data_IF_585429656767
#
_entry.id   IF_585429656767
#
_cell.length_a   1.000
_cell.length_b   1.000
_cell.length_c   1.000
_cell.angle_alpha   90.00
_cell.angle_beta   90.00
_cell.angle_gamma   90.00
#
_symmetry.space_group_name_H-M   'P 1'
#
loop_
_entity.id
_entity.type
_entity.pdbx_description
1 polymer ?
#
# COMPACT_ATOMS: atom_id res chain seq x y z
N UNK A 1 5.64 -9.28 -1.85
CA UNK A 1 4.06 -9.39 -1.31
C UNK A 1 4.41 -10.18 -0.07
N UNK A 2 4.09 -9.52 1.13
CA UNK A 2 4.27 -9.63 2.54
C UNK A 2 2.33 -10.13 3.36
N UNK A 3 2.38 -10.88 3.66
CA UNK A 3 1.36 -12.38 4.06
C UNK A 3 0.78 -13.34 3.97
N UNK A 4 0.50 -14.22 4.93
CA UNK A 4 0.02 -15.57 4.87
C UNK A 4 -0.96 -15.49 3.93
N UNK A 5 -0.43 -17.16 3.59
CA UNK A 5 -1.58 -17.26 2.09
C UNK A 5 -2.60 -17.95 3.05
N UNK A 6 -3.94 -17.51 2.18
CA UNK A 6 -5.05 -18.66 2.70
C UNK A 6 -5.17 -19.94 3.14
N UNK A 7 -5.33 -20.53 4.16
CA UNK A 7 -5.13 -21.62 4.85
C UNK A 7 -6.61 -22.63 4.10
N UNK A 8 -5.71 -23.20 2.78
CA UNK A 8 -6.39 -24.22 2.52
C UNK A 8 -7.28 -25.25 3.04
N UNK A 9 -5.92 -25.56 3.35
CA UNK A 9 -5.87 -27.21 4.21
C UNK A 9 -7.04 -27.14 5.35
N UNK A 10 -6.66 -25.90 6.21
CA UNK A 10 -8.06 -25.43 6.92
C UNK A 10 -9.10 -25.40 6.94
N UNK A 11 -9.59 -24.85 5.93
CA UNK A 11 -10.49 -24.73 5.46
C UNK A 11 -11.37 -26.46 5.00
N UNK A 12 -10.37 -26.75 4.06
CA UNK A 12 -11.06 -28.04 3.90
C UNK A 12 -11.43 -29.32 4.84
N UNK A 13 -10.11 -29.09 6.16
CA UNK A 13 -10.74 -29.63 7.41
C UNK A 13 -12.13 -29.63 7.72
N UNK A 14 -12.14 -27.78 7.70
CA UNK A 14 -13.36 -27.99 8.64
C UNK A 14 -14.70 -28.12 7.32
N UNK A 15 -14.44 -28.29 6.16
CA UNK A 15 -15.70 -28.84 5.40
C UNK A 15 -15.82 -29.99 5.78
N UNK A 16 -14.88 -31.26 5.88
CA UNK A 16 -14.76 -32.61 6.21
C UNK A 16 -15.67 -32.91 7.39
N UNK A 17 -15.82 -32.10 8.51
CA UNK A 17 -16.59 -32.49 9.57
C UNK A 17 -18.33 -31.96 9.47
N UNK A 18 -18.72 -31.29 8.54
CA UNK A 18 -19.66 -30.67 8.63
C UNK A 18 -19.83 -29.09 8.70
N UNK A 19 -20.85 -28.77 7.91
CA UNK A 19 -20.98 -27.23 7.80
C UNK A 19 -22.48 -26.88 7.53
N UNK A 20 -23.20 -26.25 8.31
CA UNK A 20 -24.47 -26.20 8.54
C UNK A 20 -25.08 -24.65 7.87
N UNK A 21 -24.06 -23.91 7.69
CA UNK A 21 -23.97 -22.67 7.38
C UNK A 21 -22.81 -21.93 7.42
N UNK A 22 -22.68 -21.42 5.68
CA UNK A 22 -21.16 -20.82 5.06
C UNK A 22 -21.97 -19.36 5.34
N UNK A 23 -21.11 -18.47 5.67
CA UNK A 23 -21.56 -16.84 5.59
C UNK A 23 -20.37 -16.48 4.64
N UNK A 24 -20.37 -16.10 3.41
CA UNK A 24 -19.36 -15.61 2.49
C UNK A 24 -19.38 -14.58 2.21
N UNK A 25 -18.52 -13.62 2.08
CA UNK A 25 -18.41 -12.37 1.20
C UNK A 25 -18.69 -12.39 -0.11
N UNK A 26 -19.82 -11.53 -0.94
CA UNK A 26 -19.89 -11.36 -1.85
C UNK A 26 -19.97 -10.13 -3.16
N UNK A 27 -19.15 -9.21 -2.29
CA UNK A 27 -18.85 -7.92 -2.66
C UNK A 27 -18.32 -7.60 -4.67
N UNK A 28 -17.47 -8.94 -4.72
CA UNK A 28 -17.21 -9.23 -6.59
C UNK A 28 -17.82 -10.18 -7.01
N UNK A 29 -18.66 -10.90 -6.32
CA UNK A 29 -19.04 -12.54 -7.27
C UNK A 29 -19.88 -11.85 -8.17
N UNK A 30 -20.09 -10.63 -9.42
CA UNK A 30 -20.08 -10.68 -10.77
C UNK A 30 -19.45 -10.59 -11.27
N UNK A 31 -17.79 -10.26 -10.79
CA UNK A 31 -17.15 -10.18 -11.55
C UNK A 31 -16.21 -11.89 -11.88
N UNK A 32 -16.34 -12.36 -13.10
CA UNK A 32 -15.85 -13.34 -13.91
C UNK A 32 -14.02 -13.39 -13.51
N UNK A 33 -13.43 -14.36 -13.51
CA UNK A 33 -12.54 -14.69 -13.53
C UNK A 33 -11.50 -14.74 -11.94
N UNK A 34 -10.36 -14.32 -11.84
CA UNK A 34 -9.43 -14.09 -10.52
C UNK A 34 -8.96 -13.49 -10.35
N UNK A 35 -8.70 -12.69 -8.95
CA UNK A 35 -8.33 -11.37 -8.68
C UNK A 35 -6.50 -11.65 -8.99
N UNK A 36 -6.22 -10.18 -9.43
CA UNK A 36 -5.06 -10.24 -9.66
C UNK A 36 -3.93 -10.08 -8.32
N UNK A 37 -2.80 -10.98 -8.34
CA UNK A 37 -1.71 -11.18 -7.09
C UNK A 37 -1.62 -9.23 -7.08
N UNK A 38 -1.35 -8.90 -5.92
CA UNK A 38 -0.47 -7.67 -5.23
C UNK A 38 0.90 -7.79 -6.09
N UNK A 39 1.34 -8.68 -6.38
CA UNK A 39 2.49 -8.85 -6.87
C UNK A 39 2.87 -7.83 -8.11
N UNK A 40 2.03 -7.85 -8.96
CA UNK A 40 1.45 -7.22 -9.91
C UNK A 40 1.53 -6.00 -9.63
N UNK A 41 0.88 -5.06 -8.72
CA UNK A 41 0.70 -3.92 -8.27
C UNK A 41 2.24 -3.43 -8.33
N UNK A 42 2.98 -4.29 -7.67
CA UNK A 42 4.12 -3.80 -6.60
C UNK A 42 5.27 -4.22 -8.67
N UNK A 43 4.77 -4.48 -9.36
CA UNK A 43 5.49 -4.80 -10.79
C UNK A 43 5.02 -3.13 -11.58
N UNK A 44 4.01 -3.08 -11.13
CA UNK A 44 3.30 -1.48 -12.15
C UNK A 44 4.01 -0.37 -11.53
N UNK A 45 4.05 -0.82 -10.54
CA UNK A 45 4.58 0.49 -9.39
C UNK A 45 5.78 1.14 -9.75
N UNK A 46 6.57 -0.23 -10.04
CA UNK A 46 8.27 -0.46 -9.87
C UNK A 46 8.14 0.03 -11.61
N UNK A 47 7.45 0.28 -12.75
CA UNK A 47 7.26 0.75 -13.87
C UNK A 47 7.04 2.18 -14.05
N UNK A 48 5.72 2.79 -13.06
CA UNK A 48 5.71 4.02 -12.87
C UNK A 48 7.38 4.85 -12.44
N UNK A 49 7.44 4.01 -11.44
CA UNK A 49 9.36 4.53 -10.76
C UNK A 49 10.07 4.67 -11.91
N UNK A 50 10.55 3.73 -12.73
CA UNK A 50 11.66 4.16 -13.56
C UNK A 50 11.07 4.68 -14.83
N UNK A 51 9.91 5.01 -15.39
CA UNK A 51 9.86 5.82 -16.20
C UNK A 51 9.57 7.50 -15.79
N UNK A 52 9.75 7.41 -14.97
CA UNK A 52 9.37 8.55 -14.26
C UNK A 52 10.49 9.41 -13.20
N UNK A 53 12.20 9.22 -13.90
CA UNK A 53 12.84 9.28 -13.04
C UNK A 53 13.25 10.96 -12.72
N UNK A 54 12.63 11.42 -13.41
CA UNK A 54 13.08 13.51 -13.71
C UNK A 54 11.74 14.06 -13.15
N UNK A 55 10.41 13.06 -12.36
CA UNK A 55 9.49 13.93 -11.93
C UNK A 55 9.37 13.63 -10.64
N UNK A 56 8.52 14.49 -9.66
CA UNK A 56 7.71 14.30 -8.53
C UNK A 56 6.51 12.80 -8.90
N UNK A 57 6.67 12.33 -7.70
CA UNK A 57 5.39 11.47 -8.43
C UNK A 57 4.37 11.60 -7.05
N UNK A 58 3.10 11.65 -7.03
CA UNK A 58 2.04 11.78 -5.98
C UNK A 58 0.97 10.47 -6.25
N UNK A 59 1.12 9.67 -5.27
CA UNK A 59 0.58 8.73 -5.12
C UNK A 59 -0.82 8.11 -4.00
N UNK A 60 -1.89 8.45 -4.90
CA UNK A 60 -3.26 8.41 -4.21
C UNK A 60 -2.86 6.75 -3.01
N UNK A 61 -3.56 6.74 -2.10
CA UNK A 61 -4.23 5.20 -2.02
C UNK A 61 -4.98 5.17 -0.57
N UNK A 62 -5.64 4.02 -0.16
CA UNK A 62 -6.48 4.35 0.95
C UNK A 62 -5.16 3.73 1.76
N UNK A 63 -5.22 4.65 3.28
CA UNK A 63 -4.30 4.28 3.90
C UNK A 63 -4.45 3.31 5.00
N UNK A 64 -5.41 2.58 5.20
CA UNK A 64 -5.61 0.93 5.50
C UNK A 64 -4.80 -0.09 4.45
N UNK A 65 -4.63 0.27 3.58
CA UNK A 65 -3.86 -0.53 2.62
C UNK A 65 -2.31 -0.97 2.81
N UNK A 66 -1.95 -1.73 4.18
CA UNK A 66 -0.74 -1.45 4.76
C UNK A 66 0.43 -1.99 3.78
N UNK A 67 -0.02 -3.20 2.69
CA UNK A 67 1.13 -3.94 2.05
C UNK A 67 1.20 -2.59 0.67
N UNK A 68 0.43 -2.38 0.37
CA UNK A 68 0.52 -1.21 -0.73
C UNK A 68 1.51 -0.25 -0.27
N UNK A 69 1.23 0.54 0.93
CA UNK A 69 1.90 1.64 1.23
C UNK A 69 3.48 0.78 1.66
N UNK A 70 3.86 -0.44 1.65
CA UNK A 70 5.28 -1.11 2.04
C UNK A 70 5.64 -1.09 0.68
N UNK A 71 5.11 -1.42 -0.46
CA UNK A 71 5.43 -1.73 -1.33
C UNK A 71 6.15 -0.41 -2.02
N UNK A 72 5.63 1.12 -1.90
CA UNK A 72 5.28 2.24 -2.33
C UNK A 72 7.15 2.69 -1.50
N UNK A 73 7.06 2.91 -0.56
CA UNK A 73 8.29 2.74 0.88
C UNK A 73 9.64 2.06 0.44
N UNK A 74 9.19 0.53 -0.35
CA UNK A 74 10.50 -0.41 -0.71
C UNK A 74 10.81 0.75 -2.06
N UNK A 75 10.24 0.77 -3.04
CA UNK A 75 10.43 1.18 -4.46
C UNK A 75 11.04 2.46 -4.41
N UNK A 76 10.69 3.54 -2.94
CA UNK A 76 10.93 4.68 -2.60
C UNK A 76 12.85 4.29 -2.27
N UNK A 77 13.25 3.81 -1.56
CA UNK A 77 14.45 3.57 -1.46
C UNK A 77 15.34 2.94 -2.11
N UNK A 78 14.44 2.01 -2.98
CA UNK A 78 15.13 1.49 -4.55
C UNK A 78 15.59 2.96 -5.32
N UNK A 79 14.62 3.37 -5.74
CA UNK A 79 15.18 4.59 -6.66
C UNK A 79 15.23 5.97 -6.01
N UNK A 80 15.67 5.76 -4.50
CA UNK A 80 16.76 6.90 -3.64
C UNK A 80 15.47 8.05 -3.56
N UNK A 81 14.52 7.86 -3.81
CA UNK A 81 13.28 8.99 -3.51
C UNK A 81 13.07 8.69 -1.97
N UNK A 82 13.00 10.16 -1.24
CA UNK A 82 12.33 10.36 0.30
C UNK A 82 10.77 10.78 0.14
N UNK A 83 10.22 9.70 1.36
CA UNK A 83 8.37 9.58 0.98
C UNK A 83 7.97 10.90 1.82
N UNK A 84 6.97 11.49 1.27
CA UNK A 84 6.32 12.71 2.60
C UNK A 84 4.79 11.89 2.24
N UNK A 85 4.30 11.87 4.11
CA UNK A 85 2.72 11.11 4.27
C UNK A 85 2.06 12.33 4.12
N UNK A 86 0.96 12.42 3.65
CA UNK A 86 0.05 12.97 3.57
C UNK A 86 -1.50 13.16 3.58
N UNK A 87 -2.20 13.11 5.03
CA UNK A 87 -3.28 13.19 5.70
C UNK A 87 -3.10 12.10 7.10
N UNK A 88 -3.84 12.98 7.59
CA UNK A 88 -3.50 12.25 9.00
C UNK A 88 -3.93 10.46 9.20
N UNK A 89 -4.93 10.03 8.88
CA UNK A 89 -4.93 8.80 8.90
C UNK A 89 -3.85 7.82 7.82
N UNK A 90 -3.23 8.60 7.26
CA UNK A 90 -2.24 7.71 6.45
C UNK A 90 -0.89 7.77 7.68
N UNK A 91 -0.36 9.34 8.50
CA UNK A 91 0.87 8.69 9.05
C UNK A 91 -0.07 7.60 10.54
N UNK A 92 -1.54 7.92 10.77
CA UNK A 92 -1.29 6.87 11.98
C UNK A 92 -1.39 5.57 11.59
N UNK A 93 -1.80 5.43 10.28
CA UNK A 93 -1.78 3.92 9.86
C UNK A 93 -0.28 3.29 10.04
N UNK A 94 0.68 4.27 9.33
CA UNK A 94 1.64 3.87 9.23
C UNK A 94 2.57 3.88 10.69
N UNK A 95 2.29 4.61 11.62
CA UNK A 95 2.84 4.85 12.96
C UNK A 95 2.62 3.47 13.41
N UNK A 96 1.11 2.74 13.10
CA UNK A 96 0.68 1.99 14.47
C UNK A 96 1.38 0.85 13.38
N UNK A 97 1.54 0.18 12.09
CA UNK A 97 2.04 -0.92 11.06
C UNK A 97 3.69 -0.96 11.36
N UNK A 98 4.13 0.35 11.86
CA UNK A 98 5.59 0.16 12.24
C UNK A 98 6.09 -0.39 13.33
N UNK A 99 5.15 -0.44 14.37
CA UNK A 99 5.17 -0.89 15.90
C UNK A 99 4.89 -2.05 15.41
N UNK A 100 4.02 -2.62 15.41
CA UNK A 100 3.64 -4.17 15.16
C UNK A 100 4.61 -5.08 13.97
N UNK A 101 5.44 -4.04 13.58
CA UNK A 101 6.30 -5.08 12.66
C UNK A 101 6.01 -5.56 11.51
N UNK A 102 4.58 -5.20 10.78
CA UNK A 102 4.07 -5.41 9.67
C UNK A 102 4.88 -3.97 8.41
N UNK A 103 5.21 -3.36 9.22
CA UNK A 103 6.04 -1.97 8.07
C UNK A 103 7.65 -1.82 8.71
N UNK A 104 8.54 -2.37 7.51
CA UNK A 104 9.72 -2.12 7.83
C UNK A 104 10.10 -0.26 7.15
N UNK A 105 10.43 0.36 8.04
CA UNK A 105 10.35 1.86 7.40
C UNK A 105 11.71 2.09 7.23
N UNK A 106 12.43 2.23 6.02
CA UNK A 106 13.74 1.96 6.05
C UNK A 106 14.34 3.01 6.53
N UNK A 107 15.58 3.86 7.27
CA UNK A 107 15.94 4.90 7.97
C UNK A 107 16.60 5.80 6.80
N UNK A 108 15.79 7.12 7.19
CA UNK A 108 15.92 8.22 6.45
C UNK A 108 15.12 8.30 5.19
N UNK A 109 14.47 7.32 4.69
CA UNK A 109 13.21 7.23 4.21
C UNK A 109 11.92 8.23 4.14
N UNK A 110 11.09 8.32 4.94
CA UNK A 110 10.30 9.36 5.11
C UNK A 110 10.94 10.63 5.82
N UNK A 111 10.85 11.90 5.60
CA UNK A 111 10.54 12.87 5.69
C UNK A 111 9.38 13.47 6.15
N UNK A 112 9.62 15.01 6.84
CA UNK A 112 8.45 15.76 6.84
C UNK A 112 8.12 16.87 5.80
N UNK A 113 7.11 17.42 5.96
CA UNK A 113 6.66 17.94 4.44
C UNK A 113 7.22 19.04 4.50
N UNK A 114 7.88 19.90 5.35
CA UNK A 114 8.98 21.24 5.41
C UNK A 114 9.91 20.62 4.93
N UNK A 115 10.71 19.38 5.18
CA UNK A 115 11.63 19.13 4.72
C UNK A 115 12.13 18.90 3.41
N UNK A 116 10.41 19.14 2.32
CA UNK A 116 10.51 18.69 1.08
C UNK A 116 11.23 19.69 0.28
N UNK A 117 11.43 21.06 0.85
CA UNK A 117 11.85 21.92 -0.35
C UNK A 117 13.75 22.08 -0.29
N UNK A 118 13.77 21.40 0.44
CA UNK A 118 15.35 20.61 0.21
C UNK A 118 15.86 19.90 -0.56
N UNK A 119 14.62 18.88 -1.28
CA UNK A 119 14.95 17.83 -2.41
C UNK A 119 15.11 18.11 -3.50
N UNK A 120 15.36 18.11 -4.64
CA UNK A 120 14.41 18.33 -6.07
C UNK A 120 13.33 17.41 -5.87
N UNK A 121 12.66 17.86 -7.21
CA UNK A 121 11.04 17.18 -7.39
C UNK A 121 11.01 15.70 -7.52
N UNK A 122 12.18 15.10 -8.52
CA UNK A 122 12.38 13.87 -8.86
C UNK A 122 12.83 12.75 -7.66
N UNK A 123 13.38 13.61 -6.48
CA UNK A 123 13.78 12.87 -5.48
C UNK A 123 12.67 12.31 -4.57
N UNK A 124 11.31 13.13 -4.33
CA UNK A 124 10.27 13.02 -3.63
C UNK A 124 9.00 12.09 -4.60
N UNK A 125 8.53 11.58 -3.19
CA UNK A 125 7.33 10.86 -3.14
C UNK A 125 6.52 11.15 -2.13
N UNK A 126 5.00 11.59 -3.01
CA UNK A 126 4.04 11.94 -2.03
C UNK A 126 3.35 10.95 -1.72
N UNK A 127 2.69 9.88 -0.66
CA UNK A 127 1.82 9.23 -0.26
C UNK A 127 0.92 9.97 0.24
N UNK A 128 -0.68 10.30 -0.71
CA UNK A 128 -1.59 10.73 0.03
C UNK A 128 -2.83 9.77 0.38
N UNK A 129 -3.61 10.25 0.92
CA UNK A 129 -4.98 9.96 1.09
C UNK A 129 -5.92 10.27 0.10
N UNK A 130 -7.28 10.31 0.14
CA UNK A 130 -8.26 11.24 -1.11
C UNK A 130 -8.19 9.98 -2.20
N UNK A 131 -8.08 8.99 -2.60
CA UNK A 131 -8.09 8.32 -3.74
C UNK A 131 -9.97 8.66 -4.27
N UNK A 132 -10.87 8.72 -3.57
CA UNK A 132 -12.47 8.44 -3.72
C UNK A 132 -12.67 10.25 -4.22
N UNK A 133 -11.67 11.42 -4.42
CA UNK A 133 -11.96 13.21 -3.94
C UNK A 133 -12.56 13.31 -3.00
N UNK A 134 -12.38 12.68 -1.88
CA UNK A 134 -12.75 13.81 -0.60
C UNK A 134 -12.87 15.04 -0.43
N UNK A 135 -13.61 15.81 -0.39
CA UNK A 135 -13.26 16.97 -0.48
C UNK A 135 -12.64 17.84 0.93
N UNK A 136 -12.72 16.77 1.62
CA UNK A 136 -11.74 17.49 2.67
C UNK A 136 -10.70 16.48 3.12
N UNK A 137 -9.94 15.71 2.25
CA UNK A 137 -8.69 14.73 2.16
C UNK A 137 -7.49 15.47 1.62
N UNK A 138 -6.49 14.49 1.79
CA UNK A 138 -5.48 15.53 1.27
C UNK A 138 -4.82 15.75 -0.23
N UNK A 139 -5.74 14.64 -1.13
CA UNK A 139 -5.87 14.98 -2.75
C UNK A 139 -6.81 15.99 -3.34
#
# INVERSE_FOLDING_TARGET
VAGECIDLPRIAEIGKRGVTLLLCESTNVEREGFTMSETVVGETLDKVFASNMDRRLIIATFASNVHRIKQILDLAKKYRRKVVLSGRSMINVVEAASKIGEIDVPENTIIDVDKMKSFKPEQIVIISTGTQGEPMSAL
#
